data_IF_178679260435
#
_entry.id   IF_178679260435
#
_cell.length_a   1.000
_cell.length_b   1.000
_cell.length_c   1.000
_cell.angle_alpha   90.00
_cell.angle_beta   90.00
_cell.angle_gamma   90.00
#
_symmetry.space_group_name_H-M   'P 1'
#
loop_
_entity.id
_entity.type
_entity.pdbx_description
1 polymer ?
#
# COMPACT_ATOMS: atom_id res chain seq x y z
N UNK A 1 5.92 15.23 -8.39
CA UNK A 1 6.36 16.57 -7.56
C UNK A 1 7.13 16.01 -6.19
N UNK A 2 8.00 16.65 -6.01
CA UNK A 2 9.06 16.69 -5.29
C UNK A 2 8.66 17.90 -4.15
N UNK A 3 8.06 17.45 -3.01
CA UNK A 3 8.16 19.05 -1.92
C UNK A 3 9.08 19.14 -0.99
N UNK A 4 9.35 20.09 -0.48
CA UNK A 4 10.42 20.47 0.46
C UNK A 4 10.31 21.93 1.39
N UNK A 5 10.57 21.56 2.73
CA UNK A 5 10.17 22.76 3.60
C UNK A 5 11.33 22.63 4.32
N UNK A 6 12.29 24.04 5.18
CA UNK A 6 13.27 24.13 5.70
C UNK A 6 12.35 24.17 7.11
N UNK A 7 12.66 23.29 8.66
CA UNK A 7 12.49 23.06 9.65
C UNK A 7 13.33 23.93 10.42
N UNK A 8 13.14 24.50 11.51
CA UNK A 8 14.27 24.93 12.63
C UNK A 8 13.84 23.91 14.17
N UNK A 9 14.53 24.03 15.04
CA UNK A 9 13.70 24.13 16.36
C UNK A 9 14.06 25.83 16.74
N UNK A 10 12.93 25.50 17.67
CA UNK A 10 12.44 26.36 18.48
C UNK A 10 13.80 27.52 19.33
N UNK A 11 15.15 26.90 19.55
CA UNK A 11 15.88 27.26 20.54
C UNK A 11 17.07 27.66 19.32
N UNK A 12 17.03 28.09 18.00
CA UNK A 12 18.07 28.95 17.13
C UNK A 12 19.15 28.04 16.40
N UNK A 13 18.45 26.77 16.04
CA UNK A 13 19.02 25.73 15.49
C UNK A 13 19.24 26.24 13.64
N UNK A 14 20.10 25.84 13.35
CA UNK A 14 20.16 25.88 11.96
C UNK A 14 18.61 25.30 10.95
N UNK A 15 18.27 25.96 10.03
CA UNK A 15 16.97 25.56 9.46
C UNK A 15 17.14 23.78 8.50
N UNK A 16 16.55 22.98 8.97
CA UNK A 16 17.14 21.78 8.04
C UNK A 16 16.36 21.32 6.96
N UNK A 17 16.32 20.83 5.84
CA UNK A 17 15.70 20.98 4.89
C UNK A 17 15.48 19.22 4.79
N UNK A 18 13.77 19.23 4.78
CA UNK A 18 13.18 18.27 4.95
C UNK A 18 12.28 17.90 3.74
N UNK A 19 12.51 16.34 2.93
CA UNK A 19 11.88 16.75 1.53
C UNK A 19 11.29 15.43 1.30
N UNK A 20 10.21 15.14 0.17
CA UNK A 20 8.68 14.29 0.71
C UNK A 20 8.81 14.16 -1.00
N UNK A 21 7.76 12.86 -1.62
CA UNK A 21 7.36 13.39 -3.16
C UNK A 21 5.51 13.36 -2.32
N UNK A 22 4.62 14.00 -3.20
CA UNK A 22 3.40 13.82 -3.14
C UNK A 22 2.66 12.47 -2.89
N UNK A 23 1.82 12.22 -1.60
CA UNK A 23 1.62 11.44 -1.50
C UNK A 23 2.31 10.44 -0.10
N UNK A 24 3.04 10.65 0.15
CA UNK A 24 3.40 10.76 1.76
C UNK A 24 2.44 11.13 2.85
N UNK A 25 2.44 10.22 3.50
CA UNK A 25 1.30 11.02 4.74
C UNK A 25 2.16 11.62 5.84
N UNK A 26 1.09 12.63 6.09
CA UNK A 26 1.14 13.35 7.19
C UNK A 26 2.13 12.50 8.67
N UNK A 27 1.69 11.43 8.70
CA UNK A 27 2.42 11.38 10.05
C UNK A 27 4.04 10.13 9.09
N UNK A 28 4.14 10.22 8.16
CA UNK A 28 5.34 10.13 7.58
C UNK A 28 6.01 11.14 7.24
N UNK A 29 5.49 12.53 6.95
CA UNK A 29 6.13 13.98 7.31
C UNK A 29 7.04 14.32 8.70
N UNK A 30 5.89 13.81 9.39
CA UNK A 30 6.33 14.28 11.00
C UNK A 30 7.32 13.35 11.15
N UNK A 31 7.15 12.33 10.97
CA UNK A 31 8.42 11.51 11.71
C UNK A 31 9.86 11.83 10.72
N UNK A 32 9.57 11.72 9.09
CA UNK A 32 10.85 12.48 8.62
C UNK A 32 11.29 13.74 9.65
N UNK A 33 10.45 14.77 10.24
CA UNK A 33 10.55 15.76 11.16
C UNK A 33 11.47 15.85 11.54
N UNK A 34 10.60 14.78 12.83
CA UNK A 34 11.29 14.65 14.02
C UNK A 34 12.79 13.57 13.94
N UNK A 35 12.84 12.63 13.00
CA UNK A 35 14.29 12.57 12.33
C UNK A 35 15.38 13.14 12.42
N UNK A 36 14.82 14.01 11.76
CA UNK A 36 15.82 15.32 11.29
C UNK A 36 16.49 16.37 11.75
N UNK A 37 15.69 16.23 12.91
CA UNK A 37 16.04 17.26 13.95
C UNK A 37 15.97 16.69 15.34
N UNK A 38 16.42 15.24 15.64
CA UNK A 38 16.76 14.57 16.83
C UNK A 38 15.83 14.28 17.63
N UNK A 39 14.71 15.03 17.37
CA UNK A 39 13.18 15.02 18.30
C UNK A 39 12.65 14.00 19.12
N UNK A 40 12.44 13.64 20.13
CA UNK A 40 11.94 12.46 21.05
C UNK A 40 10.95 11.68 19.77
N UNK A 41 10.68 10.48 20.43
CA UNK A 41 9.70 9.69 19.23
C UNK A 41 8.03 9.96 19.98
N UNK A 42 7.70 10.09 20.78
CA UNK A 42 6.80 10.23 21.47
C UNK A 42 5.73 12.09 21.72
N UNK A 43 7.05 12.91 22.15
CA UNK A 43 6.61 14.41 22.00
C UNK A 43 5.50 14.66 21.02
N UNK A 44 4.47 15.36 20.94
CA UNK A 44 3.51 15.90 19.93
C UNK A 44 4.55 17.74 19.41
N UNK A 45 3.98 18.04 18.86
CA UNK A 45 4.37 19.31 17.78
C UNK A 45 3.59 20.04 17.04
N UNK A 46 4.16 21.26 16.81
CA UNK A 46 3.20 21.63 15.73
C UNK A 46 4.50 22.41 14.97
N UNK A 47 4.11 23.48 13.78
CA UNK A 47 5.21 24.14 13.07
C UNK A 47 4.45 25.14 13.17
N UNK A 48 5.56 26.63 12.76
CA UNK A 48 4.70 27.58 13.27
C UNK A 48 5.44 28.08 11.52
N UNK A 49 5.08 29.14 10.70
CA UNK A 49 5.26 29.88 9.65
C UNK A 49 5.82 30.77 10.10
N UNK A 50 6.00 31.23 8.79
CA UNK A 50 6.23 33.11 8.38
C UNK A 50 5.56 34.12 9.02
N UNK A 51 4.18 34.24 8.52
CA UNK A 51 3.16 34.91 9.42
C UNK A 51 3.10 34.16 10.51
N UNK A 52 3.42 33.16 10.81
CA UNK A 52 3.14 33.12 12.30
C UNK A 52 2.35 32.27 12.76
N UNK A 53 1.43 31.79 11.78
CA UNK A 53 0.13 30.85 11.98
C UNK A 53 0.97 29.20 12.56
N UNK A 54 -0.02 28.85 13.23
CA UNK A 54 0.30 27.81 13.72
C UNK A 54 -0.64 26.25 13.00
N UNK A 55 0.55 25.31 12.47
CA UNK A 55 -0.62 23.97 11.60
C UNK A 55 0.39 22.93 12.08
N UNK A 56 -0.66 21.85 11.97
CA UNK A 56 0.05 20.42 12.04
C UNK A 56 1.15 20.10 10.81
N UNK A 57 2.03 19.13 11.41
CA UNK A 57 2.73 18.35 10.17
C UNK A 57 2.01 18.00 9.48
N UNK A 58 1.88 18.20 8.22
CA UNK A 58 0.93 17.83 6.70
C UNK A 58 2.01 17.23 5.73
N UNK A 59 1.40 16.35 4.89
CA UNK A 59 1.83 16.11 3.85
C UNK A 59 2.26 16.94 2.63
N UNK A 60 0.63 18.13 3.09
CA UNK A 60 0.29 19.22 2.05
C UNK A 60 0.76 20.56 2.28
N UNK A 61 2.03 20.76 2.44
CA UNK A 61 2.71 21.94 3.21
C UNK A 61 3.02 22.41 2.30
N UNK A 62 2.75 23.78 2.04
CA UNK A 62 3.79 24.61 0.44
C UNK A 62 5.07 24.08 0.38
N UNK A 63 5.34 24.15 -0.86
CA UNK A 63 6.96 23.86 -1.05
C UNK A 63 7.64 25.06 -1.24
N UNK A 64 8.81 24.95 -0.45
CA UNK A 64 10.11 26.24 -0.68
C UNK A 64 9.82 26.50 0.60
N UNK A 65 8.25 26.24 1.58
CA UNK A 65 8.73 27.09 2.70
C UNK A 65 9.31 27.18 4.45
N UNK A 66 9.48 28.10 4.90
CA UNK A 66 10.21 28.07 6.27
C UNK A 66 9.30 27.64 7.31
N UNK A 67 9.60 26.92 8.51
CA UNK A 67 8.99 26.54 9.32
C UNK A 67 9.64 26.48 10.84
N UNK A 68 9.39 27.27 11.79
CA UNK A 68 9.74 27.06 13.39
C UNK A 68 8.75 25.79 14.26
N UNK A 69 9.86 24.64 15.16
CA UNK A 69 9.03 23.72 15.64
C UNK A 69 8.26 24.13 16.79
N UNK A 70 7.23 24.15 17.75
CA UNK A 70 6.57 24.56 18.60
C UNK A 70 7.02 23.02 19.43
N UNK A 71 7.57 23.03 20.38
CA UNK A 71 7.31 21.57 21.15
C UNK A 71 6.37 22.12 22.59
N UNK A 72 5.09 21.55 22.89
CA UNK A 72 4.57 21.69 23.81
C UNK A 72 4.76 20.77 25.28
N UNK A 73 6.03 21.40 25.82
CA UNK A 73 6.40 20.77 27.15
C UNK A 73 6.97 22.79 28.17
N UNK A 74 6.39 22.16 29.73
CA UNK A 74 6.73 22.97 30.76
C UNK A 74 6.99 24.80 30.50
N UNK A 75 5.99 25.52 30.35
CA UNK A 75 6.06 26.50 31.43
C UNK A 75 4.46 26.60 32.22
N UNK A 76 4.41 27.01 33.04
CA UNK A 76 3.09 27.10 33.93
C UNK A 76 2.46 28.51 33.31
N UNK A 77 1.20 28.01 32.81
CA UNK A 77 0.10 29.27 31.90
C UNK A 77 -0.97 28.09 31.72
N UNK A 78 -1.53 28.25 32.95
CA UNK A 78 -3.53 28.34 33.00
C UNK A 78 -4.51 27.89 31.63
N UNK A 79 -4.44 26.87 31.36
CA UNK A 79 -6.07 26.84 30.30
C UNK A 79 -6.63 25.73 30.24
N UNK A 80 -7.73 25.29 30.64
CA UNK A 80 -8.40 24.02 30.67
C UNK A 80 -8.01 23.01 30.04
N UNK A 81 -7.87 21.88 30.76
CA UNK A 81 -8.25 20.61 30.38
C UNK A 81 -9.74 20.28 29.59
N UNK A 82 -10.21 19.85 28.83
CA UNK A 82 -10.94 19.05 28.41
C UNK A 82 -11.24 18.28 27.22
N UNK A 83 -10.88 16.46 26.95
CA UNK A 83 -10.99 15.50 26.61
C UNK A 83 -10.75 15.18 25.00
N UNK A 84 -10.21 14.43 24.38
CA UNK A 84 -10.48 13.65 23.38
C UNK A 84 -12.27 13.18 23.42
N UNK A 85 -12.34 12.85 22.15
CA UNK A 85 -13.48 12.02 22.19
C UNK A 85 -13.45 11.58 20.31
N UNK A 86 -13.48 10.42 20.09
CA UNK A 86 -13.54 9.73 18.49
C UNK A 86 -14.53 10.04 17.48
N UNK A 87 -14.55 10.59 16.69
CA UNK A 87 -14.92 10.35 15.32
C UNK A 87 -16.32 9.82 14.93
N UNK A 88 -17.20 10.57 14.06
CA UNK A 88 -18.30 10.03 13.49
C UNK A 88 -19.45 10.41 13.92
N UNK A 89 -20.75 10.37 13.47
CA UNK A 89 -21.25 10.74 12.15
C UNK A 89 -21.81 11.74 11.63
N UNK A 90 -21.96 12.54 10.63
CA UNK A 90 -22.50 12.78 9.67
C UNK A 90 -24.01 12.77 9.29
N UNK A 91 -25.03 12.75 9.68
CA UNK A 91 -26.75 12.79 9.49
C UNK A 91 -27.24 13.44 10.72
N UNK A 92 -27.48 14.38 9.64
CA UNK A 92 -28.94 15.36 10.39
C UNK A 92 -29.79 16.18 9.28
N UNK A 93 -30.76 15.69 9.00
CA UNK A 93 -31.99 16.39 8.40
C UNK A 93 -32.24 17.55 8.29
N UNK A 94 -33.05 18.84 7.89
CA UNK A 94 -34.02 19.79 8.10
C UNK A 94 -34.02 20.16 9.10
N UNK A 95 -34.15 21.48 9.25
CA UNK A 95 -35.55 22.64 8.28
C UNK A 95 -35.64 23.92 8.21
N UNK A 96 -35.94 24.39 6.98
CA UNK A 96 -36.08 25.88 7.19
C UNK A 96 -34.90 27.10 7.21
N UNK A 97 -35.01 27.89 6.68
CA UNK A 97 -36.16 28.97 6.13
C UNK A 97 -35.91 29.87 4.52
N UNK A 98 -36.93 29.78 3.93
CA UNK A 98 -36.52 30.79 2.27
C UNK A 98 -36.23 32.09 2.39
N UNK A 99 -36.15 32.85 1.60
CA UNK A 99 -36.58 33.41 -0.16
C UNK A 99 -35.46 32.95 -0.95
N UNK A 100 -36.21 33.44 -2.39
CA UNK A 100 -37.41 33.63 -3.39
C UNK A 100 -37.38 33.45 -4.16
N UNK A 101 -37.47 32.60 -5.78
CA UNK A 101 -38.14 32.83 -6.65
C UNK A 101 -37.79 33.54 -7.93
N UNK A 102 -37.54 33.66 -9.69
CA UNK A 102 -38.34 32.06 -10.12
C UNK A 102 -37.63 31.82 -11.14
N UNK A 103 -38.04 30.67 -11.98
CA UNK A 103 -38.45 30.20 -13.13
C UNK A 103 -39.15 28.99 -13.85
N UNK A 104 -40.61 29.21 -13.57
CA UNK A 104 -41.41 28.25 -15.26
C UNK A 104 -41.52 27.30 -15.38
N UNK A 105 -42.70 26.65 -15.90
CA UNK A 105 -42.91 25.64 -16.22
C UNK A 105 -43.18 24.09 -15.69
N UNK A 106 -44.46 23.80 -15.59
CA UNK A 106 -45.39 23.35 -16.12
C UNK A 106 -45.50 21.07 -16.23
N UNK A 107 -45.72 20.50 -16.04
CA UNK A 107 -47.38 19.89 -16.61
C UNK A 107 -48.26 19.18 -15.20
N UNK A 108 -49.26 19.05 -14.93
CA UNK A 108 -50.24 18.22 -14.38
C UNK A 108 -50.11 16.84 -13.99
N UNK A 109 -50.63 16.77 -12.55
CA UNK A 109 -51.74 16.05 -12.28
C UNK A 109 -52.38 14.85 -12.72
N UNK A 110 -52.69 13.40 -11.98
CA UNK A 110 -53.67 13.26 -10.48
C UNK A 110 -53.67 12.19 -10.47
N UNK A 111 -54.47 11.45 -9.45
CA UNK A 111 -55.05 11.69 -7.76
C UNK A 111 -55.47 10.59 -7.63
N UNK A 112 -55.79 10.27 -5.83
CA UNK A 112 -56.46 9.55 -5.42
C UNK A 112 -56.00 8.17 -4.27
N UNK A 113 -55.84 8.11 -3.30
CA UNK A 113 -56.10 6.81 -2.60
C UNK A 113 -56.93 7.04 -1.79
N UNK A 114 -57.62 6.00 -1.09
CA UNK A 114 -57.55 4.98 -0.18
C UNK A 114 -57.93 3.36 -0.17
N UNK A 115 -57.25 2.65 0.46
CA UNK A 115 -57.30 2.47 1.87
C UNK A 115 -58.80 1.39 2.51
N UNK A 116 -58.89 0.89 3.54
CA UNK A 116 -57.84 -0.06 4.05
C UNK A 116 -58.75 -1.80 4.40
N UNK A 117 -57.70 -2.96 4.78
CA UNK A 117 -58.65 -3.82 5.20
C UNK A 117 -57.45 -4.34 6.28
N UNK A 118 -58.08 -5.09 7.71
CA UNK A 118 -57.38 -5.90 8.69
C UNK A 118 -57.93 -7.18 8.85
N UNK A 119 -56.82 -8.41 8.72
CA UNK A 119 -57.10 -8.65 10.21
C UNK A 119 -55.88 -10.33 10.16
N UNK A 120 -55.69 -10.99 11.25
CA UNK A 120 -55.20 -12.20 11.61
C UNK A 120 -54.91 -13.60 10.95
N UNK A 121 -53.20 -13.23 11.40
CA UNK A 121 -53.21 -15.28 11.98
C UNK A 121 -53.56 -15.74 10.63
N UNK A 122 -52.49 -16.87 10.42
CA UNK A 122 -51.56 -17.83 10.47
C UNK A 122 -50.30 -18.34 10.19
N UNK A 123 -49.56 -19.46 11.06
CA UNK A 123 -48.79 -20.11 10.54
C UNK A 123 -47.22 -19.69 10.63
N UNK A 124 -46.54 -20.09 11.48
CA UNK A 124 -45.18 -20.25 11.51
C UNK A 124 -45.37 -21.06 10.15
N UNK A 125 -44.36 -20.97 9.39
CA UNK A 125 -44.22 -21.29 8.12
C UNK A 125 -42.06 -21.34 8.47
N UNK A 126 -41.60 -22.66 9.32
CA UNK A 126 -39.92 -22.36 9.07
C UNK A 126 -39.53 -22.47 7.62
N UNK A 127 -39.03 -21.69 7.18
CA UNK A 127 -38.26 -21.25 5.98
C UNK A 127 -37.04 -22.13 6.01
N UNK A 128 -37.22 -23.31 5.67
CA UNK A 128 -35.89 -24.09 5.30
C UNK A 128 -35.05 -22.87 4.70
N UNK A 129 -33.78 -22.81 5.00
CA UNK A 129 -32.53 -22.30 4.26
C UNK A 129 -32.23 -23.03 3.31
N UNK A 130 -32.46 -22.96 2.04
CA UNK A 130 -31.98 -23.54 0.81
C UNK A 130 -30.24 -23.32 1.29
N UNK A 131 -29.75 -24.32 1.02
CA UNK A 131 -28.35 -24.94 0.79
C UNK A 131 -27.41 -23.87 0.10
N UNK A 132 -26.86 -22.95 0.72
CA UNK A 132 -25.74 -22.00 0.29
C UNK A 132 -25.16 -22.34 -1.13
N UNK A 133 -25.56 -21.41 -1.92
CA UNK A 133 -25.14 -21.59 -3.44
C UNK A 133 -23.41 -21.74 -3.60
N UNK A 134 -22.84 -22.39 -4.45
CA UNK A 134 -21.67 -22.89 -5.18
C UNK A 134 -21.15 -22.18 -5.51
N UNK A 135 -21.24 -20.50 -5.35
CA UNK A 135 -20.87 -19.15 -6.24
C UNK A 135 -19.48 -19.26 -6.17
N UNK A 136 -18.62 -19.56 -6.94
CA UNK A 136 -17.30 -19.40 -7.09
C UNK A 136 -16.93 -18.17 -6.92
N UNK A 137 -16.18 -17.84 -6.10
CA UNK A 137 -15.72 -16.34 -5.33
C UNK A 137 -14.92 -15.48 -6.54
N UNK A 138 -15.35 -14.31 -6.36
CA UNK A 138 -14.55 -13.44 -7.33
C UNK A 138 -13.51 -13.38 -7.64
N UNK A 139 -12.57 -13.36 -8.91
CA UNK A 139 -11.08 -13.00 -8.57
C UNK A 139 -10.19 -11.83 -8.07
N UNK A 140 -11.16 -10.95 -7.71
CA UNK A 140 -10.34 -10.08 -6.72
C UNK A 140 -10.14 -10.96 -5.24
N UNK A 141 -11.13 -11.78 -5.37
CA UNK A 141 -10.70 -12.11 -3.69
C UNK A 141 -10.06 -13.52 -3.63
N UNK A 142 -9.80 -14.04 -4.86
CA UNK A 142 -8.93 -15.24 -5.51
C UNK A 142 -7.10 -14.59 -5.09
N UNK A 143 -7.26 -12.99 -5.33
CA UNK A 143 -6.17 -12.52 -5.65
C UNK A 143 -5.87 -12.04 -4.28
N UNK A 144 -6.43 -11.75 -3.63
CA UNK A 144 -6.25 -11.50 -1.88
C UNK A 144 -5.67 -12.60 -1.54
N UNK A 145 -6.35 -13.89 -1.84
CA UNK A 145 -5.64 -14.96 -0.99
C UNK A 145 -4.34 -15.27 -1.40
N UNK A 146 -4.64 -15.18 -2.65
CA UNK A 146 -2.83 -15.60 -3.51
C UNK A 146 -2.01 -14.97 -2.82
N UNK A 147 -2.34 -13.43 -2.65
CA UNK A 147 -1.47 -12.41 -1.83
C UNK A 147 -0.56 -12.33 -0.91
N UNK A 148 -2.26 -13.08 0.26
CA UNK A 148 -1.69 -13.50 1.74
C UNK A 148 -0.54 -14.20 1.96
N UNK A 149 -0.91 -15.52 1.09
CA UNK A 149 -0.13 -16.68 0.93
C UNK A 149 1.26 -16.37 0.67
N UNK A 150 1.52 -16.31 -0.27
CA UNK A 150 2.88 -16.06 -0.85
C UNK A 150 3.53 -14.75 -0.18
N UNK A 151 3.01 -13.65 0.01
CA UNK A 151 3.96 -12.32 0.72
C UNK A 151 3.15 -12.64 2.16
N UNK A 152 4.11 -11.12 2.34
CA UNK A 152 3.78 -10.63 3.59
C UNK A 152 4.36 -9.25 3.97
N UNK A 153 4.00 -8.42 4.65
CA UNK A 153 3.90 -6.73 4.97
C UNK A 153 5.36 -6.77 5.27
N UNK A 154 6.00 -5.99 4.66
CA UNK A 154 7.77 -5.69 4.47
C UNK A 154 8.02 -5.42 6.26
N UNK A 155 8.80 -5.07 7.13
CA UNK A 155 9.61 -4.39 7.70
C UNK A 155 9.80 -3.03 7.85
N UNK A 156 9.76 -1.93 8.55
CA UNK A 156 10.33 -0.69 8.68
C UNK A 156 12.05 -0.62 8.30
N UNK A 157 12.70 -1.48 8.32
CA UNK A 157 14.38 -1.41 8.38
C UNK A 157 14.35 -2.30 7.16
N UNK A 158 13.15 -3.49 6.78
CA UNK A 158 13.88 -4.44 5.59
C UNK A 158 13.99 -2.80 3.92
N UNK A 159 15.03 -2.42 3.62
CA UNK A 159 14.75 -1.75 2.95
C UNK A 159 15.23 -2.33 1.20
N UNK A 160 15.49 -3.74 1.07
CA UNK A 160 15.61 -4.53 0.06
C UNK A 160 14.86 -5.72 -0.77
N UNK A 161 13.88 -6.53 0.39
CA UNK A 161 13.02 -7.43 -0.03
C UNK A 161 11.84 -7.01 -0.72
N UNK A 162 11.38 -5.98 -1.04
CA UNK A 162 10.61 -5.78 -1.88
C UNK A 162 10.11 -6.32 -3.01
N UNK A 163 9.01 -6.52 -3.26
CA UNK A 163 8.40 -7.24 -4.68
C UNK A 163 8.50 -5.85 -5.99
N UNK A 164 9.18 -6.27 -6.91
CA UNK A 164 8.48 -5.27 -7.80
C UNK A 164 7.65 -5.60 -8.51
N UNK A 165 7.31 -4.24 -8.90
CA UNK A 165 5.70 -4.22 -10.37
C UNK A 165 6.38 -4.38 -11.30
N UNK A 166 7.11 -4.90 -12.34
CA UNK A 166 7.18 -5.41 -12.93
C UNK A 166 8.95 -6.12 -13.14
N UNK A 167 8.49 -7.29 -14.62
CA UNK A 167 10.06 -7.73 -14.60
C UNK A 167 9.39 -9.16 -14.03
N UNK A 168 10.46 -10.18 -14.40
CA UNK A 168 10.44 -11.77 -14.29
C UNK A 168 10.09 -12.16 -12.69
N UNK A 169 10.28 -11.26 -11.81
CA UNK A 169 10.24 -11.09 -10.30
C UNK A 169 8.64 -10.73 -9.46
N UNK A 170 8.00 -9.72 -10.61
CA UNK A 170 6.90 -9.39 -9.85
C UNK A 170 5.60 -10.35 -9.83
N UNK A 171 4.74 -9.90 -8.83
CA UNK A 171 3.94 -10.59 -8.41
C UNK A 171 2.68 -11.26 -9.33
N UNK A 172 2.56 -10.19 -10.77
CA UNK A 172 1.56 -10.75 -11.34
C UNK A 172 2.10 -11.76 -11.85
N UNK A 173 3.91 -12.09 -12.73
CA UNK A 173 4.35 -12.85 -12.95
C UNK A 173 4.20 -14.96 -12.55
N UNK A 174 4.52 -14.54 -11.47
CA UNK A 174 4.29 -15.34 -9.78
C UNK A 174 2.61 -15.62 -10.50
N UNK A 175 1.70 -15.21 -10.31
CA UNK A 175 0.06 -15.49 -10.36
C UNK A 175 0.23 -15.85 -11.50
N UNK A 176 0.59 -15.25 -12.60
CA UNK A 176 0.24 -16.40 -14.15
C UNK A 176 1.15 -17.62 -14.24
N UNK A 177 1.93 -17.81 -13.50
CA UNK A 177 2.62 -19.34 -13.23
C UNK A 177 1.87 -20.24 -12.42
N UNK A 178 0.93 -19.59 -11.33
CA UNK A 178 0.25 -20.69 -10.55
C UNK A 178 -0.82 -20.93 -11.10
N UNK A 179 -1.87 -19.44 -11.85
CA UNK A 179 -3.03 -19.65 -12.16
C UNK A 179 -3.58 -19.75 -13.62
N UNK A 180 -2.39 -19.79 -14.90
CA UNK A 180 -2.39 -20.13 -15.89
C UNK A 180 -3.26 -20.54 -16.47
N UNK A 181 -3.78 -21.73 -16.18
CA UNK A 181 -4.66 -22.89 -16.71
C UNK A 181 -6.37 -22.46 -16.43
N UNK A 182 -6.37 -21.59 -15.36
CA UNK A 182 -7.66 -21.22 -14.89
C UNK A 182 -8.37 -19.91 -15.52
N UNK A 183 -9.88 -19.86 -15.24
CA UNK A 183 -10.87 -18.75 -15.80
C UNK A 183 -10.43 -17.92 -14.84
N UNK A 184 -9.47 -17.82 -14.07
CA UNK A 184 -9.09 -16.82 -13.32
C UNK A 184 -7.74 -15.93 -13.61
N UNK A 185 -7.32 -16.23 -14.77
CA UNK A 185 -5.89 -15.98 -15.61
C UNK A 185 -6.22 -14.53 -15.77
N UNK A 186 -5.37 -13.26 -15.39
CA UNK A 186 -5.51 -12.48 -15.53
C UNK A 186 -4.80 -12.09 -16.58
N UNK A 187 -5.66 -12.01 -18.06
CA UNK A 187 -4.72 -11.61 -19.15
C UNK A 187 -4.07 -10.58 -18.99
N UNK A 188 -4.26 -9.33 -18.06
CA UNK A 188 -4.08 -7.79 -17.93
C UNK A 188 -3.37 -7.43 -16.60
N UNK A 189 -2.45 -7.24 -16.92
CA UNK A 189 -1.56 -6.66 -15.37
C UNK A 189 -1.83 -5.78 -14.36
N UNK A 190 -2.37 -4.60 -15.37
CA UNK A 190 -3.16 -3.05 -14.47
C UNK A 190 -3.79 -3.64 -13.51
N UNK A 191 -4.95 -4.93 -14.35
CA UNK A 191 -6.42 -5.43 -13.56
C UNK A 191 -5.37 -5.64 -11.97
N UNK A 192 -4.62 -6.94 -12.47
CA UNK A 192 -4.35 -7.28 -11.34
C UNK A 192 -3.88 -6.39 -10.14
N UNK A 193 -3.04 -5.81 -10.80
CA UNK A 193 -2.66 -4.60 -9.09
C UNK A 193 -3.75 -3.65 -9.01
N UNK A 194 -4.48 -3.25 -9.75
CA UNK A 194 -5.63 -2.81 -9.64
C UNK A 194 -6.54 -3.34 -8.18
N UNK A 195 -6.74 -5.08 -8.44
CA UNK A 195 -7.02 -5.60 -7.61
C UNK A 195 -6.71 -5.78 -5.92
N UNK A 196 -5.15 -5.97 -6.31
CA UNK A 196 -4.19 -5.87 -4.97
C UNK A 196 -4.22 -5.00 -4.48
N UNK A 197 -4.37 -3.40 -4.98
CA UNK A 197 -4.76 -2.02 -4.52
C UNK A 197 -5.70 -2.09 -3.43
N UNK A 198 -7.02 -2.82 -3.86
CA UNK A 198 -8.04 -2.98 -3.32
C UNK A 198 -8.47 -3.81 -1.50
N UNK A 199 -7.63 -4.38 -1.74
CA UNK A 199 -7.39 -5.16 -0.22
C UNK A 199 -6.41 -5.07 0.76
N UNK A 200 -4.65 -3.59 0.56
CA UNK A 200 -4.53 -3.47 1.18
C UNK A 200 -4.14 -1.71 0.83
N UNK A 201 -3.63 -1.20 1.85
CA UNK A 201 -2.45 0.14 1.14
C UNK A 201 -1.16 -0.27 0.70
N UNK A 202 -1.64 -0.16 -0.53
CA UNK A 202 -0.19 -0.41 -1.22
C UNK A 202 0.08 0.92 -1.51
N UNK A 203 1.65 1.21 -0.14
CA UNK A 203 1.74 2.59 -0.37
C UNK A 203 2.74 2.63 -1.40
N UNK A 204 3.47 3.60 -2.37
CA UNK A 204 3.39 4.17 -3.68
C UNK A 204 5.03 4.00 -3.82
N UNK A 205 5.97 3.66 -2.69
CA UNK A 205 7.79 4.22 -2.90
C UNK A 205 7.68 3.40 -4.32
N UNK A 206 8.11 4.74 -5.40
CA UNK A 206 8.45 4.60 -6.70
C UNK A 206 10.27 4.62 -6.53
N UNK A 207 10.59 3.20 -6.19
CA UNK A 207 12.24 2.79 -5.80
C UNK A 207 12.77 1.62 -6.50
N UNK A 208 14.08 1.91 -7.36
CA UNK A 208 14.76 0.97 -7.90
C UNK A 208 14.73 -0.45 -7.10
N UNK A 209 14.66 -1.66 -8.15
CA UNK A 209 15.13 -2.43 -7.28
C UNK A 209 16.32 -3.53 -7.85
N UNK A 210 17.15 -3.92 -6.91
CA UNK A 210 18.30 -4.84 -7.59
C UNK A 210 18.09 -6.07 -6.67
N UNK A 211 18.46 -7.16 -7.85
CA UNK A 211 18.65 -8.44 -7.61
C UNK A 211 19.76 -9.30 -8.55
N UNK A 212 19.78 -10.38 -7.63
CA UNK A 212 21.20 -10.97 -8.11
C UNK A 212 20.88 -12.27 -8.81
N UNK A 213 20.97 -12.95 -9.58
CA UNK A 213 20.51 -14.00 -10.47
C UNK A 213 21.56 -15.41 -10.12
N UNK A 214 21.32 -16.72 -10.29
CA UNK A 214 22.21 -17.58 -10.89
C UNK A 214 21.76 -17.57 -12.51
N UNK A 215 23.17 -17.48 -12.93
CA UNK A 215 22.94 -18.24 -14.90
C UNK A 215 22.64 -19.41 -14.82
N UNK A 216 21.88 -19.52 -15.21
CA UNK A 216 21.25 -21.39 -15.63
C UNK A 216 22.66 -22.40 -16.44
N UNK A 217 23.60 -21.64 -16.67
CA UNK A 217 24.34 -22.25 -17.72
C UNK A 217 26.08 -22.09 -16.77
N UNK A 218 25.89 -21.27 -16.27
CA UNK A 218 27.18 -21.05 -15.69
C UNK A 218 27.34 -20.37 -13.98
N UNK A 219 28.16 -20.76 -13.68
CA UNK A 219 28.77 -20.23 -11.86
C UNK A 219 28.87 -18.64 -11.77
N UNK A 220 28.34 -18.06 -13.12
CA UNK A 220 27.92 -16.66 -13.11
C UNK A 220 26.67 -16.48 -11.92
N UNK A 221 26.98 -15.14 -11.79
CA UNK A 221 25.45 -14.49 -11.20
C UNK A 221 25.21 -13.01 -12.12
N UNK A 222 24.35 -13.02 -12.85
CA UNK A 222 23.70 -11.92 -13.03
C UNK A 222 22.70 -10.94 -12.46
N UNK A 223 23.71 -9.74 -11.95
CA UNK A 223 22.55 -8.68 -11.25
C UNK A 223 21.75 -7.51 -11.94
N UNK A 224 20.18 -7.82 -11.68
CA UNK A 224 19.20 -6.68 -12.60
C UNK A 224 18.94 -5.52 -11.64
N UNK A 225 18.71 -4.95 -12.58
CA UNK A 225 18.41 -3.56 -11.62
C UNK A 225 17.13 -3.41 -12.42
N UNK A 226 15.85 -3.64 -11.58
CA UNK A 226 14.44 -3.40 -12.19
C UNK A 226 13.99 -1.90 -11.63
N UNK A 227 13.43 -1.29 -12.77
CA UNK A 227 13.10 0.50 -13.21
C UNK A 227 11.59 0.31 -12.44
N UNK A 228 11.20 0.89 -11.48
CA UNK A 228 9.63 1.20 -11.15
C UNK A 228 8.99 1.66 -12.25
N UNK A 229 7.83 1.12 -12.87
CA UNK A 229 7.01 1.07 -13.59
C UNK A 229 5.44 1.90 -13.07
N UNK A 230 4.31 2.73 -13.82
CA UNK A 230 3.09 2.87 -13.69
C UNK A 230 3.14 2.90 -12.24
N UNK A 231 2.23 2.64 -11.45
CA UNK A 231 1.87 2.99 -9.78
C UNK A 231 2.65 2.29 -9.03
N UNK A 232 3.00 2.86 -7.77
CA UNK A 232 4.10 2.57 -6.83
C UNK A 232 3.92 1.21 -6.42
N UNK A 233 4.63 0.68 -6.19
CA UNK A 233 4.69 -0.97 -5.70
C UNK A 233 4.32 -1.63 -4.37
N UNK A 234 3.91 -3.01 -4.17
CA UNK A 234 3.16 -3.18 -3.34
C UNK A 234 4.17 -3.29 -2.15
N UNK A 235 4.12 -2.80 -0.84
CA UNK A 235 4.74 -2.47 0.51
C UNK A 235 4.81 -4.04 0.96
N UNK A 236 5.01 -5.08 0.50
CA UNK A 236 5.60 -6.75 0.50
C UNK A 236 6.52 -7.51 0.26
N UNK A 237 7.43 -8.42 0.89
CA UNK A 237 8.37 -9.17 0.32
C UNK A 237 7.61 -10.52 0.10
N UNK A 238 8.34 -11.03 -0.68
CA UNK A 238 7.77 -12.77 -0.79
C UNK A 238 8.14 -13.28 0.37
N UNK A 239 7.05 -14.47 0.85
CA UNK A 239 7.05 -15.06 2.39
C UNK A 239 8.46 -15.82 1.93
N UNK A 240 9.62 -15.66 2.19
CA UNK A 240 10.44 -16.11 3.16
C UNK A 240 9.73 -17.70 4.08
N UNK A 241 10.02 -18.58 3.85
CA UNK A 241 9.81 -20.24 5.08
C UNK A 241 10.79 -20.54 5.78
N UNK A 242 10.80 -20.57 6.88
CA UNK A 242 12.47 -21.44 7.54
C UNK A 242 12.41 -23.23 6.62
N UNK A 243 11.54 -23.72 6.88
CA UNK A 243 10.98 -24.67 6.09
C UNK A 243 10.34 -25.09 5.06
N UNK A 244 9.80 -26.44 4.25
CA UNK A 244 9.42 -26.73 3.19
C UNK A 244 7.90 -27.21 3.97
N UNK A 245 7.76 -27.93 5.19
CA UNK A 245 6.27 -28.05 5.22
C UNK A 245 5.45 -27.01 6.13
N UNK A 246 5.99 -25.54 6.56
CA UNK A 246 5.20 -24.52 7.12
C UNK A 246 5.04 -24.36 5.79
N UNK A 247 5.59 -24.05 4.14
CA UNK A 247 5.22 -23.67 3.19
C UNK A 247 4.05 -24.49 2.81
N UNK A 248 4.37 -25.96 2.93
CA UNK A 248 3.06 -27.15 1.95
C UNK A 248 2.13 -26.49 2.89
N UNK A 249 2.28 -26.61 4.24
CA UNK A 249 1.03 -26.09 5.40
C UNK A 249 0.14 -24.88 4.61
N UNK A 250 1.22 -23.52 4.22
CA UNK A 250 0.63 -22.47 4.16
C UNK A 250 -0.30 -22.16 2.98
N UNK A 251 0.62 -23.08 2.01
CA UNK A 251 -0.66 -23.28 0.54
C UNK A 251 -1.50 -24.14 0.84
N UNK A 252 -1.77 -25.58 1.39
CA UNK A 252 -2.73 -26.14 1.59
C UNK A 252 -3.64 -25.87 2.75
N UNK A 253 -3.85 -25.17 3.03
CA UNK A 253 -4.67 -24.11 4.30
C UNK A 253 -5.18 -22.86 3.36
N UNK A 254 -4.89 -22.52 2.25
CA UNK A 254 -5.22 -21.81 1.56
C UNK A 254 -6.42 -21.68 0.90
N UNK A 255 -7.52 -20.63 1.27
CA UNK A 255 -8.98 -20.94 -0.07
C UNK A 255 -9.08 -21.40 -1.45
N UNK A 256 -7.91 -20.27 -1.91
CA UNK A 256 -7.96 -20.47 -3.12
C UNK A 256 -7.49 -21.67 -3.97
N UNK A 257 -7.34 -22.17 -3.32
CA UNK A 257 -6.37 -23.75 -3.94
C UNK A 257 -7.23 -24.31 -4.02
N UNK A 258 -8.53 -24.72 -3.03
CA UNK A 258 -9.46 -25.34 -3.10
C UNK A 258 -10.52 -24.66 -4.34
N UNK A 259 -10.36 -23.75 -4.18
CA UNK A 259 -11.68 -23.01 -5.19
C UNK A 259 -11.30 -23.15 -6.75
N UNK A 260 -9.71 -22.91 -6.89
CA UNK A 260 -9.41 -23.89 -8.35
C UNK A 260 -8.93 -24.62 -8.51
N UNK A 261 -9.23 -25.97 -7.80
CA UNK A 261 -8.52 -27.35 -7.66
C UNK A 261 -6.95 -27.17 -8.06
N UNK A 262 -6.36 -26.82 -7.76
CA UNK A 262 -4.78 -26.45 -7.72
C UNK A 262 -4.20 -27.89 -6.93
N UNK A 263 -3.28 -28.36 -7.26
CA UNK A 263 -1.71 -29.58 -6.32
C UNK A 263 -1.67 -28.66 -5.48
N UNK A 264 -1.79 -28.38 -3.80
CA UNK A 264 -0.87 -27.48 -3.73
C UNK A 264 0.65 -28.11 -3.80
N UNK A 265 1.24 -29.40 -4.02
CA UNK A 265 2.67 -29.77 -3.94
C UNK A 265 2.89 -28.60 -5.05
N UNK A 266 2.48 -29.23 -6.58
CA UNK A 266 2.97 -28.52 -7.75
C UNK A 266 2.96 -26.87 -7.39
N UNK A 267 1.87 -26.33 -7.04
CA UNK A 267 1.89 -24.67 -6.11
C UNK A 267 2.98 -24.25 -5.75
N UNK A 268 3.89 -25.20 -4.61
CA UNK A 268 4.75 -24.94 -4.05
C UNK A 268 5.92 -24.60 -4.42
N UNK A 269 5.88 -25.98 -5.40
CA UNK A 269 7.35 -26.19 -6.42
C UNK A 269 7.55 -24.92 -6.97
N UNK A 270 6.12 -24.73 -7.80
CA UNK A 270 6.81 -23.48 -8.37
C UNK A 270 6.61 -22.23 -7.54
N UNK A 271 6.59 -22.21 -6.43
CA UNK A 271 6.24 -20.75 -5.60
C UNK A 271 8.10 -21.44 -5.00
N UNK A 272 8.69 -22.09 -5.01
CA UNK A 272 9.74 -22.41 -4.51
C UNK A 272 11.00 -21.92 -5.49
N UNK A 273 10.74 -22.60 -6.88
CA UNK A 273 11.49 -22.47 -7.95
C UNK A 273 11.54 -20.62 -8.30
N UNK A 274 10.43 -19.70 -8.07
CA UNK A 274 10.34 -18.84 -8.44
C UNK A 274 11.11 -18.04 -7.45
N UNK A 275 10.94 -18.01 -6.33
CA UNK A 275 11.62 -16.78 -5.13
C UNK A 275 13.15 -17.71 -5.17
N UNK A 276 13.22 -19.07 -5.28
CA UNK A 276 15.23 -19.49 -5.30
C UNK A 276 15.69 -18.68 -6.43
N UNK A 277 14.99 -18.72 -7.58
CA UNK A 277 15.77 -17.91 -9.17
C UNK A 277 16.15 -16.37 -8.60
N UNK A 278 15.94 -15.80 -7.75
CA UNK A 278 16.44 -14.63 -7.74
C UNK A 278 16.81 -13.57 -5.82
N UNK A 279 17.76 -13.34 -5.49
CA UNK A 279 18.16 -12.61 -4.15
C UNK A 279 17.83 -10.86 -4.37
N UNK A 280 17.15 -10.65 -3.84
CA UNK A 280 17.01 -9.22 -3.26
C UNK A 280 18.22 -8.68 -2.76
N UNK A 281 18.91 -7.79 -3.37
CA UNK A 281 19.99 -7.04 -2.74
C UNK A 281 20.18 -5.26 -2.84
N UNK A 282 21.36 -4.91 -2.35
CA UNK A 282 21.20 -3.25 -1.85
C UNK A 282 21.48 -2.54 -3.14
N UNK A 283 21.17 -1.79 -2.89
CA UNK A 283 21.69 -0.51 -4.30
C UNK A 283 23.53 -0.38 -4.51
N UNK A 284 24.39 -0.81 -2.80
CA UNK A 284 25.52 -0.80 -2.91
C UNK A 284 26.02 -2.12 -3.19
N UNK A 285 25.72 -3.39 -3.03
CA UNK A 285 25.92 -4.53 -3.95
C UNK A 285 25.57 -4.38 -5.65
N UNK A 286 24.98 -3.89 -6.06
CA UNK A 286 24.59 -3.78 -7.29
C UNK A 286 25.98 -2.35 -7.98
N UNK A 287 26.38 -1.45 -7.48
CA UNK A 287 26.97 -0.61 -7.73
C UNK A 287 28.61 -1.26 -7.62
N UNK A 288 28.79 -1.98 -6.66
CA UNK A 288 29.90 -2.76 -6.25
C UNK A 288 30.40 -3.38 -7.62
N UNK A 289 28.90 -4.63 -8.04
CA UNK A 289 29.43 -5.42 -9.56
C UNK A 289 29.35 -4.47 -10.53
N UNK A 290 28.73 -3.52 -10.69
CA UNK A 290 28.54 -2.42 -11.89
C UNK A 290 30.08 -1.81 -12.30
N UNK A 291 30.66 -1.60 -11.18
CA UNK A 291 32.33 -0.89 -11.32
C UNK A 291 33.20 -2.21 -11.46
N UNK A 292 33.04 -2.84 -10.93
CA UNK A 292 34.04 -4.46 -11.37
C UNK A 292 34.21 -4.83 -12.67
N UNK A 293 32.82 -4.85 -13.32
CA UNK A 293 32.39 -5.38 -14.50
C UNK A 293 32.95 -4.05 -15.38
N UNK A 294 33.13 -2.86 -15.51
CA UNK A 294 33.22 -1.57 -15.78
C UNK A 294 35.02 -1.55 -15.75
N UNK A 295 35.30 -2.02 -15.01
CA UNK A 295 37.35 -2.56 -14.51
C UNK A 295 37.57 -3.54 -15.15
N UNK A 296 36.72 -4.41 -15.67
CA UNK A 296 37.51 -5.83 -15.90
C UNK A 296 37.11 -5.84 -17.50
N UNK A 297 36.26 -4.59 -18.30
CA UNK A 297 36.30 -4.17 -19.35
C UNK A 297 37.53 -3.13 -19.83
N UNK A 298 37.33 -2.16 -19.42
CA UNK A 298 38.72 -1.29 -19.47
C UNK A 298 40.30 -2.55 -19.66
N UNK A 299 40.07 -3.34 -18.68
CA UNK A 299 41.42 -3.99 -18.25
C UNK A 299 41.87 -4.80 -19.50
N UNK A 300 40.56 -5.39 -20.81
CA UNK A 300 40.58 -6.13 -22.00
C UNK A 300 41.60 -5.61 -23.39
N UNK A 301 41.44 -3.86 -23.40
CA UNK A 301 41.54 -3.36 -24.29
C UNK A 301 43.02 -3.08 -24.54
N UNK A 302 44.18 -3.19 -23.54
CA UNK A 302 45.17 -3.41 -23.31
C UNK A 302 45.74 -4.37 -23.54
N UNK A 303 45.96 -5.58 -24.89
CA UNK A 303 46.85 -6.16 -24.97
C UNK A 303 46.89 -6.21 -26.46
N UNK A 304 47.79 -5.40 -27.28
CA UNK A 304 48.19 -5.13 -28.51
C UNK A 304 49.55 -5.68 -28.68
#
# INVERSE_FOLDING_TARGET
>A
MKVNVYVAAKDGGAAQRVAWYVGTSDAQVEKAIRIQLSMPRNTDFLLRDADGDVVPASSTLPNGQHYTVLMPHEDGGCMSQATTSLIKNKLRNELTISPSSPKKRKLERSVVTPAPGWSRLDRVIAVNTPLQNDTLPSTATIIAQFVDTFTRPIANDDNVGFIPNEGRFALYDLYCLIVCDTNFCLKRKDMFYKMTSMYGKIDRQRVNRYYQCPLAQTDGKEYVQCKPRGKGVLLRRYRKVGTAEELEHSVKTAPFIVWLQLDHKEVVTLYERFVTGFVPISKRDYGTYRYSQLLRNQNVTCDF
#
